data_IF_046338325469
#
_entry.id   IF_046338325469
#
_cell.length_a   1.000
_cell.length_b   1.000
_cell.length_c   1.000
_cell.angle_alpha   90.00
_cell.angle_beta   90.00
_cell.angle_gamma   90.00
#
_symmetry.space_group_name_H-M   'P 1'
#
loop_
_entity.id
_entity.type
_entity.pdbx_description
1 polymer ?
#
# COMPACT_ATOMS: atom_id res chain seq x y z
N UNK A 1 -64.50 -8.64 -50.93
CA UNK A 1 -64.98 -9.72 -49.61
C UNK A 1 -65.13 -9.35 -48.06
N UNK A 2 -66.19 -9.15 -47.47
CA UNK A 2 -66.44 -8.96 -46.19
C UNK A 2 -66.38 -9.83 -45.47
N UNK A 3 -65.79 -9.26 -43.94
CA UNK A 3 -66.38 -9.81 -42.77
C UNK A 3 -65.11 -9.13 -41.84
N UNK A 4 -65.09 -7.82 -40.69
CA UNK A 4 -66.13 -7.42 -39.57
C UNK A 4 -66.23 -8.80 -38.46
N UNK A 5 -65.31 -8.49 -37.28
CA UNK A 5 -66.01 -8.45 -36.00
C UNK A 5 -65.20 -7.77 -35.08
N UNK A 6 -65.99 -6.86 -33.78
CA UNK A 6 -65.29 -5.95 -33.56
C UNK A 6 -65.75 -6.71 -31.57
N UNK A 7 -65.47 -6.00 -30.47
CA UNK A 7 -64.99 -6.94 -29.46
C UNK A 7 -65.78 -7.05 -28.28
N UNK A 8 -65.01 -7.67 -27.53
CA UNK A 8 -66.08 -7.64 -26.19
C UNK A 8 -65.29 -7.87 -24.64
N UNK A 9 -65.59 -6.41 -24.36
CA UNK A 9 -66.00 -5.69 -22.81
C UNK A 9 -66.58 -6.78 -21.79
N UNK A 10 -65.92 -6.32 -20.44
CA UNK A 10 -66.68 -6.59 -18.98
C UNK A 10 -66.17 -7.23 -18.34
N UNK A 11 -65.74 -6.77 -16.64
CA UNK A 11 -66.38 -6.10 -15.77
C UNK A 11 -65.63 -6.09 -14.90
N UNK A 12 -65.86 -4.69 -13.91
CA UNK A 12 -65.43 -4.59 -12.51
C UNK A 12 -66.40 -4.74 -11.37
N UNK A 13 -66.39 -4.88 -10.55
CA UNK A 13 -66.86 -4.76 -8.94
C UNK A 13 -65.89 -5.18 -8.07
N UNK A 14 -66.28 -4.09 -6.81
CA UNK A 14 -66.12 -3.31 -6.53
C UNK A 14 -66.17 -3.16 -4.62
N UNK A 15 -66.05 -1.90 -4.37
CA UNK A 15 -65.28 -0.94 -3.71
C UNK A 15 -66.40 -1.88 -2.07
N UNK A 16 -65.54 -2.08 -1.42
CA UNK A 16 -65.64 -1.39 0.12
C UNK A 16 -64.96 -0.84 1.23
N UNK A 17 -64.93 0.43 0.99
CA UNK A 17 -64.31 1.15 2.19
C UNK A 17 -64.68 1.58 3.55
N UNK A 18 -64.69 0.96 4.82
CA UNK A 18 -65.18 1.46 5.89
C UNK A 18 -63.42 2.17 6.60
N UNK A 19 -63.95 3.09 7.07
CA UNK A 19 -62.70 3.94 7.83
C UNK A 19 -63.63 3.96 9.40
N UNK A 20 -62.54 4.03 10.06
CA UNK A 20 -62.36 4.85 11.43
C UNK A 20 -61.38 4.30 12.60
N UNK A 21 -61.14 5.08 13.44
CA UNK A 21 -60.49 4.70 14.98
C UNK A 21 -59.23 4.78 14.89
N UNK A 22 -58.21 5.76 14.98
CA UNK A 22 -57.48 6.23 16.03
C UNK A 22 -58.13 6.64 17.34
N UNK A 23 -57.52 6.51 18.60
CA UNK A 23 -56.58 6.65 19.35
C UNK A 23 -55.55 5.80 20.27
N UNK A 24 -54.41 5.96 20.07
CA UNK A 24 -53.66 6.22 21.60
C UNK A 24 -53.09 5.34 22.25
N UNK A 25 -51.62 5.19 22.11
CA UNK A 25 -51.07 4.70 23.47
C UNK A 25 -50.49 2.99 24.07
N UNK A 26 -49.48 2.44 24.02
CA UNK A 26 -48.83 2.11 24.51
C UNK A 26 -47.36 1.89 23.97
N UNK A 27 -46.84 2.33 24.87
CA UNK A 27 -45.26 2.08 25.07
C UNK A 27 -44.63 0.82 24.58
N UNK A 28 -43.65 0.49 23.76
CA UNK A 28 -42.79 -0.54 23.97
C UNK A 28 -41.62 -0.52 22.95
N UNK A 29 -40.46 0.05 23.65
CA UNK A 29 -38.93 -0.20 23.42
C UNK A 29 -38.17 -0.17 21.76
N UNK A 30 -37.41 0.77 22.12
CA UNK A 30 -36.66 0.93 20.57
C UNK A 30 -35.85 -0.89 20.88
N UNK A 31 -36.35 -1.46 19.76
CA UNK A 31 -35.72 -2.43 18.76
C UNK A 31 -34.78 -1.89 17.84
N UNK A 32 -33.73 -1.59 18.31
CA UNK A 32 -32.50 -1.32 17.59
C UNK A 32 -32.00 -2.81 17.11
N UNK A 33 -32.38 -3.24 16.23
CA UNK A 33 -31.72 -4.78 15.66
C UNK A 33 -30.12 -4.69 15.08
N UNK A 34 -29.59 -4.91 16.46
CA UNK A 34 -28.28 -5.26 16.27
C UNK A 34 -27.70 -5.68 15.01
N UNK A 35 -26.67 -5.58 14.08
CA UNK A 35 -26.84 -6.33 13.02
C UNK A 35 -25.85 -7.51 13.85
N UNK A 36 -26.62 -8.88 13.02
CA UNK A 36 -25.74 -10.21 13.68
C UNK A 36 -24.43 -10.51 13.52
N UNK A 37 -23.78 -11.29 14.43
CA UNK A 37 -22.36 -11.29 14.04
C UNK A 37 -22.11 -11.87 12.50
N UNK A 38 -22.55 -12.28 12.10
CA UNK A 38 -22.53 -12.93 10.75
C UNK A 38 -22.26 -11.20 9.81
N UNK A 39 -23.18 -10.46 9.85
CA UNK A 39 -23.20 -9.32 8.97
C UNK A 39 -21.65 -8.38 9.32
N UNK A 40 -21.69 -8.35 10.60
CA UNK A 40 -20.29 -7.43 11.38
C UNK A 40 -19.17 -8.76 11.03
N UNK A 41 -18.95 -9.95 10.51
CA UNK A 41 -18.29 -10.92 10.24
C UNK A 41 -18.12 -10.53 9.19
N UNK A 42 -19.00 -10.32 8.21
CA UNK A 42 -18.85 -9.87 6.59
C UNK A 42 -18.51 -8.61 6.24
N UNK A 43 -18.78 -7.66 7.03
CA UNK A 43 -18.11 -5.69 7.24
C UNK A 43 -17.22 -6.25 7.76
N UNK A 44 -16.41 -6.87 8.54
CA UNK A 44 -15.12 -7.23 9.20
C UNK A 44 -14.39 -7.98 8.30
N UNK A 45 -14.65 -8.86 7.13
CA UNK A 45 -14.33 -9.57 6.18
C UNK A 45 -14.08 -8.92 4.87
N UNK A 46 -14.87 -7.71 4.65
CA UNK A 46 -14.83 -6.74 3.79
C UNK A 46 -13.79 -5.82 3.59
N UNK A 47 -12.74 -5.64 4.74
CA UNK A 47 -11.61 -5.11 4.50
C UNK A 47 -10.68 -5.50 5.78
N UNK A 48 -10.04 -7.01 5.52
CA UNK A 48 -8.93 -7.60 5.82
C UNK A 48 -8.15 -6.35 4.42
N UNK A 49 -7.58 -5.82 5.40
CA UNK A 49 -6.25 -4.87 5.51
C UNK A 49 -5.36 -5.56 4.05
N UNK A 50 -5.06 -5.04 3.36
CA UNK A 50 -3.40 -6.19 2.36
C UNK A 50 -2.75 -5.73 3.88
N UNK A 51 -2.33 -7.66 4.50
CA UNK A 51 -0.90 -7.75 5.62
C UNK A 51 0.09 -6.58 4.93
N UNK A 52 -0.01 -5.81 5.91
CA UNK A 52 1.58 -4.80 5.41
C UNK A 52 3.06 -5.05 5.81
N UNK A 53 3.71 -4.82 5.12
CA UNK A 53 5.24 -4.91 5.70
C UNK A 53 5.47 -4.80 6.88
N UNK A 54 4.63 -3.50 7.84
CA UNK A 54 4.46 -3.82 9.19
C UNK A 54 4.01 -5.13 10.04
N UNK A 55 3.03 -5.76 9.26
CA UNK A 55 2.48 -7.01 10.00
C UNK A 55 3.54 -7.95 10.57
N UNK A 56 4.76 -8.16 9.15
CA UNK A 56 5.67 -8.93 9.42
C UNK A 56 6.87 -8.33 11.27
N UNK A 57 7.10 -9.12 11.83
CA UNK A 57 8.06 -8.77 12.61
C UNK A 57 9.34 -7.92 12.07
N UNK A 58 9.53 -6.74 12.84
CA UNK A 58 10.82 -5.89 12.44
C UNK A 58 11.55 -5.88 13.85
N UNK A 59 12.42 -6.30 14.00
CA UNK A 59 12.98 -6.87 15.22
C UNK A 59 14.77 -6.98 15.04
N UNK A 60 15.63 -6.06 15.50
CA UNK A 60 16.97 -5.63 14.44
C UNK A 60 17.57 -6.20 16.01
N UNK A 61 18.86 -6.63 15.66
CA UNK A 61 19.56 -6.64 17.11
C UNK A 61 19.19 -5.39 17.81
N UNK A 62 20.01 -5.88 19.07
CA UNK A 62 20.14 -4.53 20.40
C UNK A 62 21.57 -4.06 19.89
N UNK A 63 22.75 -4.44 19.22
CA UNK A 63 23.75 -4.39 18.36
C UNK A 63 23.48 -3.01 17.02
N UNK A 64 22.48 -3.81 16.56
CA UNK A 64 22.58 -3.10 15.13
C UNK A 64 21.86 -1.64 15.74
N UNK A 65 20.82 -1.90 16.45
CA UNK A 65 20.42 -0.50 16.79
C UNK A 65 20.94 0.54 17.72
N UNK A 66 21.66 0.01 18.56
CA UNK A 66 22.83 0.51 19.19
C UNK A 66 23.95 1.82 18.39
N UNK A 67 23.98 0.98 17.12
CA UNK A 67 24.96 1.40 16.10
C UNK A 67 24.38 2.34 15.75
N UNK A 68 22.99 2.29 14.92
CA UNK A 68 22.54 3.56 14.55
C UNK A 68 21.79 4.20 15.52
N UNK A 69 21.60 4.29 16.25
CA UNK A 69 21.26 4.85 17.33
C UNK A 69 22.99 6.29 17.63
N UNK A 70 23.85 5.72 17.45
CA UNK A 70 25.08 6.23 18.30
C UNK A 70 25.30 7.16 16.99
N UNK A 71 25.13 6.72 15.94
CA UNK A 71 24.97 7.55 14.57
C UNK A 71 24.04 8.86 14.50
N UNK A 72 23.10 8.72 14.63
CA UNK A 72 21.73 9.56 14.91
C UNK A 72 21.99 10.81 16.27
N UNK A 73 22.75 9.76 17.11
CA UNK A 73 23.13 11.15 18.10
C UNK A 73 24.45 12.01 17.66
N UNK A 74 25.04 10.93 16.76
CA UNK A 74 26.74 12.20 16.76
C UNK A 74 26.47 12.94 15.67
N UNK A 75 25.65 13.03 14.82
CA UNK A 75 25.24 13.77 13.42
C UNK A 75 24.54 14.86 13.83
N UNK A 76 25.43 16.38 13.06
CA UNK A 76 24.76 17.14 13.57
C UNK A 76 23.74 17.41 12.93
N UNK A 77 23.08 16.92 11.54
CA UNK A 77 22.12 16.89 10.77
C UNK A 77 20.99 16.95 11.74
N UNK A 78 21.28 16.01 12.83
CA UNK A 78 19.98 15.56 13.36
C UNK A 78 19.79 16.18 15.05
N UNK A 79 20.68 17.35 15.35
CA UNK A 79 21.05 17.67 16.48
C UNK A 79 19.77 18.30 17.11
N UNK A 80 18.74 19.20 16.55
CA UNK A 80 17.53 19.55 16.86
C UNK A 80 16.66 19.40 16.48
N UNK A 81 16.65 17.39 16.60
CA UNK A 81 15.77 16.77 16.65
C UNK A 81 15.41 15.97 17.99
N UNK A 82 13.83 16.46 18.51
CA UNK A 82 13.66 15.19 20.01
C UNK A 82 14.57 14.33 19.84
N UNK A 83 13.93 13.62 21.45
CA UNK A 83 14.81 12.64 21.43
C UNK A 83 13.83 11.20 21.27
N UNK A 84 12.26 11.49 20.48
CA UNK A 84 11.69 10.98 20.19
C UNK A 84 11.47 10.58 18.82
N UNK A 85 11.79 11.75 17.68
CA UNK A 85 12.07 11.93 16.49
C UNK A 85 13.41 10.83 16.21
N UNK A 86 14.38 10.96 16.69
CA UNK A 86 15.79 10.62 16.91
C UNK A 86 15.45 8.69 16.98
N UNK A 87 14.83 8.38 18.01
CA UNK A 87 14.01 6.87 17.60
C UNK A 87 13.38 6.20 16.51
N UNK A 88 12.70 7.60 15.97
CA UNK A 88 11.90 7.23 14.84
C UNK A 88 13.08 6.67 13.88
N UNK A 89 13.90 7.96 13.43
CA UNK A 89 14.93 8.19 12.67
C UNK A 89 16.11 6.44 12.44
N UNK A 90 16.22 6.39 13.66
CA UNK A 90 16.89 4.92 13.56
C UNK A 90 15.84 3.63 13.37
N UNK A 91 14.88 4.06 13.53
CA UNK A 91 13.66 2.75 12.95
C UNK A 91 14.20 2.72 11.47
N UNK A 92 13.53 4.40 10.58
CA UNK A 92 13.46 4.53 9.25
C UNK A 92 14.93 3.95 8.75
N UNK A 93 15.95 4.59 9.30
CA UNK A 93 17.27 4.20 8.55
C UNK A 93 17.35 2.80 8.36
N UNK A 94 16.60 2.09 9.88
CA UNK A 94 17.20 0.28 9.56
C UNK A 94 16.07 -0.19 8.72
N UNK A 95 14.95 0.01 8.58
CA UNK A 95 14.25 0.13 7.53
C UNK A 95 14.33 -0.04 6.44
N UNK A 96 15.05 1.36 5.81
CA UNK A 96 15.55 1.66 4.63
C UNK A 96 16.79 0.89 4.07
N UNK A 97 17.41 0.91 5.11
CA UNK A 97 18.68 0.30 4.21
C UNK A 97 18.67 -1.12 4.61
N UNK A 98 17.32 -1.78 4.79
CA UNK A 98 17.52 -3.47 4.85
C UNK A 98 17.38 -3.68 3.57
N UNK A 99 17.59 -4.92 2.67
CA UNK A 99 17.83 -5.42 1.37
C UNK A 99 16.58 -6.37 1.33
N UNK A 100 15.84 -5.99 0.32
CA UNK A 100 15.01 -6.49 -0.08
C UNK A 100 15.63 -8.54 -0.10
N UNK A 101 14.94 -9.11 0.25
CA UNK A 101 15.27 -10.58 0.01
C UNK A 101 14.85 -10.94 -1.41
N UNK A 102 15.72 -11.71 -1.97
CA UNK A 102 15.77 -12.51 -3.18
C UNK A 102 16.10 -14.07 -2.60
N UNK A 103 15.03 -14.79 -3.49
CA UNK A 103 15.29 -16.39 -3.35
C UNK A 103 16.25 -16.52 -4.67
N UNK A 104 16.67 -18.28 -4.59
CA UNK A 104 17.42 -18.58 -5.83
C UNK A 104 16.70 -19.82 -5.81
N UNK A 105 15.67 -20.15 -6.89
CA UNK A 105 15.22 -21.47 -6.94
C UNK A 105 15.90 -22.25 -7.79
N UNK A 106 17.19 -22.23 -7.93
CA UNK A 106 18.04 -22.79 -9.27
C UNK A 106 17.80 -22.57 -10.55
N UNK A 107 16.91 -21.71 -11.31
CA UNK A 107 16.89 -21.27 -12.50
C UNK A 107 16.58 -19.90 -12.42
N UNK A 108 16.13 -18.96 -11.71
CA UNK A 108 16.21 -17.30 -11.36
C UNK A 108 16.34 -16.98 -9.79
N UNK A 109 16.98 -15.70 -9.86
CA UNK A 109 16.58 -14.94 -8.70
C UNK A 109 14.77 -14.80 -8.92
N UNK A 110 13.96 -15.22 -7.54
CA UNK A 110 12.85 -15.03 -7.02
C UNK A 110 13.06 -13.86 -6.06
N UNK A 111 12.04 -12.92 -6.58
CA UNK A 111 11.40 -11.91 -5.75
C UNK A 111 10.55 -12.23 -4.23
N UNK A 112 10.51 -11.99 -3.39
CA UNK A 112 9.99 -11.98 -2.25
C UNK A 112 9.23 -10.63 -1.87
N UNK A 113 7.70 -11.14 -1.66
CA UNK A 113 6.93 -10.16 -1.35
C UNK A 113 6.69 -9.48 0.45
N UNK A 114 7.21 -8.15 0.30
CA UNK A 114 6.69 -7.31 1.62
C UNK A 114 5.97 -8.08 2.98
N UNK A 115 4.69 -8.65 2.03
CA UNK A 115 4.09 -9.23 3.19
C UNK A 115 4.64 -10.64 3.73
N UNK A 116 5.27 -11.26 3.38
CA UNK A 116 6.19 -12.43 3.71
C UNK A 116 7.47 -11.33 4.40
N UNK A 117 8.04 -10.86 3.71
CA UNK A 117 9.59 -10.46 4.16
C UNK A 117 9.74 -9.69 5.00
N UNK A 118 8.49 -8.54 5.57
CA UNK A 118 8.50 -7.03 5.54
C UNK A 118 9.29 -6.21 5.03
N UNK A 119 10.51 -5.68 5.82
CA UNK A 119 11.62 -4.73 5.12
C UNK A 119 12.86 -5.59 4.34
N UNK A 120 12.59 -6.76 4.37
CA UNK A 120 13.49 -7.57 3.80
C UNK A 120 14.87 -7.68 5.37
N UNK A 121 16.21 -8.04 4.78
CA UNK A 121 17.55 -8.94 5.53
C UNK A 121 17.96 -7.02 6.33
N UNK A 122 17.66 -6.77 7.75
CA UNK A 122 18.53 -5.69 8.34
C UNK A 122 20.04 -5.30 7.57
N UNK A 123 20.51 -4.13 7.68
CA UNK A 123 21.38 -3.95 7.25
C UNK A 123 21.78 -2.25 8.25
N UNK A 124 22.46 -2.78 9.22
CA UNK A 124 22.96 -1.89 10.00
C UNK A 124 24.29 -0.73 9.72
N UNK A 125 24.88 -1.77 8.69
CA UNK A 125 26.13 -0.62 8.22
C UNK A 125 26.10 0.13 7.15
N UNK A 126 24.83 -0.30 6.62
CA UNK A 126 24.37 1.13 5.11
C UNK A 126 23.41 1.81 6.48
N UNK A 127 22.81 1.27 6.81
CA UNK A 127 21.88 2.78 8.00
C UNK A 127 23.17 3.36 8.97
N UNK A 128 23.96 2.69 9.01
CA UNK A 128 24.95 3.93 9.95
C UNK A 128 25.52 4.86 8.77
N UNK A 129 25.88 4.29 7.79
CA UNK A 129 26.47 5.15 6.38
C UNK A 129 25.72 6.41 5.78
N UNK A 130 24.60 5.58 5.44
CA UNK A 130 23.34 6.14 4.48
C UNK A 130 23.43 7.78 4.65
N UNK A 131 23.11 8.71 4.05
CA UNK A 131 22.90 9.53 4.04
C UNK A 131 21.56 10.98 3.41
N UNK A 132 21.03 9.29 2.96
CA UNK A 132 19.34 9.18 2.57
C UNK A 132 18.49 8.57 3.83
N UNK A 133 17.05 8.96 3.51
CA UNK A 133 16.56 8.29 4.28
C UNK A 133 15.14 8.68 3.69
N UNK A 134 14.46 7.73 4.07
CA UNK A 134 12.49 7.96 3.39
C UNK A 134 11.33 8.31 4.65
N UNK A 135 10.12 9.00 3.78
CA UNK A 135 9.54 8.73 5.12
C UNK A 135 8.04 8.18 4.03
N UNK A 136 6.77 7.78 4.46
CA UNK A 136 5.91 7.80 3.65
C UNK A 136 4.83 8.56 3.85
N UNK A 137 4.16 9.70 3.09
CA UNK A 137 3.07 10.25 3.11
C UNK A 137 2.13 9.47 3.38
N UNK A 138 1.06 10.18 4.34
CA UNK A 138 -0.38 9.40 5.22
C UNK A 138 0.26 7.84 6.36
N UNK A 139 1.49 7.84 6.04
CA UNK A 139 1.41 6.32 7.53
C UNK A 139 0.97 7.44 8.57
N UNK A 140 0.20 6.52 9.29
CA UNK A 140 -0.40 6.79 11.05
C UNK A 140 0.89 6.78 11.59
N UNK A 141 1.80 5.94 11.54
CA UNK A 141 3.20 5.82 12.78
C UNK A 141 4.42 6.71 11.61
N UNK A 142 4.88 7.81 12.13
CA UNK A 142 6.69 8.61 11.51
C UNK A 142 7.53 7.88 11.92
N UNK A 143 7.34 6.58 12.37
CA UNK A 143 8.68 5.54 12.45
C UNK A 143 8.19 3.88 11.29
N UNK A 144 7.40 4.67 10.40
CA UNK A 144 6.84 3.70 9.41
C UNK A 144 7.30 3.59 8.08
N UNK A 145 7.78 2.95 7.42
CA UNK A 145 8.33 3.07 5.98
C UNK A 145 7.41 2.46 5.11
N UNK A 146 6.65 1.60 5.46
CA UNK A 146 5.77 1.13 4.15
C UNK A 146 4.45 1.51 4.22
N UNK A 147 4.53 2.00 2.81
CA UNK A 147 3.56 2.41 1.87
C UNK A 147 2.23 1.57 1.77
N UNK A 148 1.13 2.34 1.50
CA UNK A 148 -0.27 1.63 1.06
C UNK A 148 -0.53 2.35 0.03
N UNK A 149 -0.61 1.62 -0.86
CA UNK A 149 -0.96 1.93 -2.32
C UNK A 149 -2.67 1.79 -2.37
N UNK A 150 -2.51 2.79 -2.87
CA UNK A 150 -4.23 3.21 -3.07
C UNK A 150 -4.85 3.02 -4.70
N UNK A 151 -5.88 2.50 -5.19
CA UNK A 151 -6.02 2.25 -6.53
C UNK A 151 -6.95 3.75 -6.46
N UNK A 152 -6.32 5.03 -7.80
CA UNK A 152 -6.86 5.74 -8.30
C UNK A 152 -6.79 6.17 -9.46
N UNK A 153 -7.55 6.77 -10.29
CA UNK A 153 -7.42 6.90 -11.82
C UNK A 153 -6.49 6.10 -12.55
N UNK A 154 -7.15 4.96 -12.35
CA UNK A 154 -5.80 3.20 -12.93
C UNK A 154 -5.11 3.20 -12.55
N UNK A 155 -4.59 3.78 -11.19
CA UNK A 155 -3.10 3.39 -11.28
C UNK A 155 -3.15 3.25 -9.10
N UNK A 156 -2.49 1.95 -8.72
CA UNK A 156 -1.92 1.98 -7.31
C UNK A 156 -0.98 3.40 -7.02
N UNK A 157 -0.94 4.69 -6.49
CA UNK A 157 -0.32 5.43 -6.33
C UNK A 157 0.03 5.28 -4.74
N UNK A 158 1.05 6.01 -4.34
CA UNK A 158 1.94 6.53 -2.74
C UNK A 158 2.75 7.25 -3.32
N UNK A 159 2.89 8.16 -2.01
CA UNK A 159 3.98 9.71 -2.16
C UNK A 159 5.53 9.18 -1.06
N UNK A 160 5.97 9.27 -1.63
CA UNK A 160 7.87 8.79 -0.53
C UNK A 160 8.70 10.22 -0.53
N UNK A 161 8.51 10.78 0.51
CA UNK A 161 9.54 12.17 0.85
C UNK A 161 10.94 11.52 1.09
N UNK A 162 12.04 11.77 0.23
CA UNK A 162 13.01 11.61 0.01
C UNK A 162 13.61 12.60 1.05
N UNK A 163 14.79 12.42 1.93
CA UNK A 163 15.57 13.30 2.99
C UNK A 163 16.65 13.18 2.91
N UNK A 164 17.69 14.15 2.35
CA UNK A 164 19.09 14.18 2.36
C UNK A 164 19.54 15.06 3.42
N UNK A 165 20.36 14.00 4.14
CA UNK A 165 21.30 14.70 5.68
C UNK A 165 22.40 15.03 5.17
N UNK A 166 22.89 14.98 3.84
CA UNK A 166 24.39 15.18 3.17
C UNK A 166 24.60 16.53 2.92
N UNK A 167 25.85 17.13 3.19
CA UNK A 167 26.06 18.79 2.70
C UNK A 167 26.30 18.81 1.36
N UNK A 168 25.85 17.81 0.60
CA UNK A 168 25.85 17.55 -1.26
C UNK A 168 24.42 17.23 -1.76
N UNK A 169 24.16 18.09 -2.61
CA UNK A 169 23.05 17.52 -3.55
C UNK A 169 23.15 15.72 -4.03
N UNK A 170 22.30 15.12 -3.90
CA UNK A 170 22.41 13.62 -4.45
C UNK A 170 21.44 13.74 -5.20
N UNK A 171 21.53 13.20 -6.65
CA UNK A 171 21.07 12.11 -7.72
C UNK A 171 20.49 10.99 -7.74
N UNK A 172 18.94 11.01 -7.55
CA UNK A 172 18.53 9.47 -7.17
C UNK A 172 18.31 8.68 -8.59
N UNK A 173 18.88 7.82 -8.90
CA UNK A 173 17.60 6.75 -9.77
C UNK A 173 17.31 5.99 -8.94
N UNK A 174 16.04 5.75 -9.69
CA UNK A 174 14.90 4.83 -9.29
C UNK A 174 14.96 3.21 -10.25
N UNK A 175 14.41 2.44 -9.13
CA UNK A 175 13.95 0.74 -9.73
C UNK A 175 12.77 0.51 -9.02
N UNK A 176 11.76 -0.73 -9.02
CA UNK A 176 11.10 -1.20 -8.63
C UNK A 176 10.75 -2.24 -8.74
N UNK A 177 9.65 -3.18 -7.90
CA UNK A 177 9.03 -4.18 -8.59
C UNK A 177 8.18 -4.97 -7.92
N UNK A 178 7.11 -5.16 -8.42
CA UNK A 178 5.47 -5.33 -8.21
C UNK A 178 5.36 -7.08 -8.45
N UNK A 179 4.46 -7.74 -7.24
CA UNK A 179 4.29 -9.15 -7.14
C UNK A 179 2.39 -8.89 -7.29
N UNK A 180 2.19 -9.91 -7.04
CA UNK A 180 1.01 -10.25 -7.23
C UNK A 180 0.82 -11.68 -6.35
N UNK A 181 -0.39 -11.77 -6.10
CA UNK A 181 -0.85 -13.12 -5.05
C UNK A 181 -1.85 -13.61 -6.17
N UNK A 182 -1.85 -14.72 -6.70
CA UNK A 182 -2.59 -15.20 -8.17
C UNK A 182 -2.86 -16.46 -7.09
N UNK A 183 -4.35 -16.07 -7.39
CA UNK A 183 -5.89 -17.10 -6.87
C UNK A 183 -6.30 -16.55 -5.71
N UNK A 184 -5.57 -14.78 -5.38
CA UNK A 184 -6.36 -14.23 -3.66
C UNK A 184 -5.50 -14.65 -2.89
N UNK A 185 -6.06 -14.54 -1.65
CA UNK A 185 -5.05 -14.81 -0.58
C UNK A 185 -4.65 -16.12 -0.19
N UNK A 186 -5.03 -17.21 -0.49
CA UNK A 186 -4.16 -18.10 -0.62
C UNK A 186 -3.01 -18.70 -1.25
N UNK A 187 -3.19 -17.90 -2.95
CA UNK A 187 -2.44 -17.55 -3.91
C UNK A 187 -1.35 -18.11 -3.99
N UNK A 188 -0.49 -18.34 -5.44
CA UNK A 188 0.93 -17.84 -5.29
C UNK A 188 1.73 -16.31 -5.81
N UNK A 189 2.62 -15.89 -5.23
CA UNK A 189 3.82 -14.86 -5.39
C UNK A 189 3.52 -14.83 -6.78
N UNK A 190 3.46 -13.71 -7.92
CA UNK A 190 4.00 -13.91 -9.37
C UNK A 190 4.25 -12.35 -9.40
N UNK A 191 5.06 -12.29 -10.69
CA UNK A 191 5.41 -11.31 -10.77
C UNK A 191 4.41 -10.80 -11.93
N UNK A 192 3.45 -10.06 -12.39
CA UNK A 192 2.89 -10.09 -13.44
C UNK A 192 2.88 -8.90 -14.54
N UNK A 193 4.40 -8.62 -14.33
CA UNK A 193 4.82 -7.38 -15.44
C UNK A 193 4.68 -5.92 -15.19
N UNK A 194 4.12 -5.80 -13.98
CA UNK A 194 3.30 -4.34 -13.83
C UNK A 194 4.62 -3.48 -14.28
N UNK A 195 3.95 -2.08 -14.60
CA UNK A 195 5.06 -1.03 -14.81
C UNK A 195 4.85 -0.04 -13.28
N UNK A 196 5.68 0.32 -12.77
CA UNK A 196 6.28 0.88 -11.78
C UNK A 196 6.71 2.33 -12.48
N UNK A 197 6.40 3.55 -12.39
CA UNK A 197 6.64 4.46 -13.02
C UNK A 197 6.93 5.75 -11.30
N UNK A 198 7.54 6.79 -11.71
CA UNK A 198 7.61 7.78 -10.61
C UNK A 198 7.44 9.12 -11.36
N UNK A 199 7.01 10.11 -10.76
CA UNK A 199 6.96 11.70 -10.84
C UNK A 199 7.10 12.72 -9.79
N UNK A 200 7.26 13.92 -10.46
CA UNK A 200 7.23 14.96 -8.88
C UNK A 200 6.39 15.92 -9.76
N UNK A 201 5.38 16.56 -8.89
CA UNK A 201 4.78 17.47 -9.09
C UNK A 201 3.57 17.32 -10.72
N UNK A 202 3.79 15.51 -10.58
CA UNK A 202 2.61 15.23 -11.51
C UNK A 202 3.22 15.23 -12.81
N UNK A 203 4.84 15.49 -12.65
CA UNK A 203 5.62 15.22 -14.18
C UNK A 203 5.94 13.71 -14.05
N UNK A 204 6.41 12.62 -14.64
CA UNK A 204 7.44 11.66 -14.64
C UNK A 204 8.85 12.25 -15.17
N UNK A 205 9.35 11.34 -14.38
CA UNK A 205 10.52 11.39 -14.41
C UNK A 205 11.55 9.88 -14.19
N UNK A 206 12.33 10.05 -14.54
CA UNK A 206 13.89 8.76 -14.28
C UNK A 206 14.71 8.67 -13.19
N UNK A 207 14.87 9.82 -12.70
CA UNK A 207 15.44 10.08 -11.61
C UNK A 207 15.27 11.77 -10.70
N UNK A 208 15.46 11.80 -9.51
CA UNK A 208 15.35 13.25 -9.22
C UNK A 208 16.89 13.74 -8.04
N UNK A 209 16.84 14.84 -7.97
CA UNK A 209 17.98 15.33 -7.48
C UNK A 209 17.04 16.01 -6.17
N UNK A 210 17.57 15.29 -5.09
CA UNK A 210 17.55 16.00 -3.33
C UNK A 210 18.39 16.98 -2.77
N UNK A 211 18.04 18.19 -2.78
CA UNK A 211 18.70 19.16 -2.21
C UNK A 211 19.77 18.90 -0.90
N UNK A 212 21.01 19.37 -0.52
CA UNK A 212 21.77 19.08 0.60
C UNK A 212 21.22 20.01 1.88
N UNK A 213 20.32 18.81 2.78
CA UNK A 213 19.93 19.19 4.13
C UNK A 213 18.56 19.38 3.84
N UNK A 214 17.72 18.66 2.58
CA UNK A 214 16.66 18.91 2.31
C UNK A 214 16.12 17.84 1.87
N UNK A 215 14.97 18.12 1.26
CA UNK A 215 13.32 16.88 1.01
C UNK A 215 13.35 17.09 -0.34
N UNK A 216 12.64 16.54 -1.02
CA UNK A 216 11.95 15.58 -2.18
C UNK A 216 11.05 14.75 -2.18
N UNK A 217 9.55 14.99 -2.79
CA UNK A 217 8.42 14.39 -2.58
C UNK A 217 8.34 13.52 -3.75
N UNK A 218 8.22 12.33 -4.58
CA UNK A 218 8.18 11.09 -5.17
C UNK A 218 6.76 10.89 -5.09
N UNK A 219 5.96 10.96 -6.16
CA UNK A 219 4.58 10.45 -6.50
C UNK A 219 4.98 8.43 -7.05
N UNK A 220 5.15 7.73 -6.58
CA UNK A 220 5.46 6.58 -7.41
C UNK A 220 3.77 6.07 -7.76
N UNK A 221 3.90 5.22 -9.16
CA UNK A 221 2.48 4.95 -9.95
C UNK A 221 3.04 3.16 -9.96
N UNK A 222 1.91 2.61 -10.07
CA UNK A 222 1.97 1.17 -10.95
C UNK A 222 0.93 1.10 -11.34
N UNK A 223 1.20 0.81 -12.64
CA UNK A 223 -0.09 0.34 -13.55
C UNK A 223 0.04 -0.55 -14.56
N UNK A 224 -0.74 -1.16 -14.83
CA UNK A 224 -1.10 -2.44 -15.72
C UNK A 224 -0.96 -2.11 -16.95
N UNK A 225 0.29 -2.18 -17.55
CA UNK A 225 -0.16 -1.51 -19.61
C UNK A 225 -0.56 -2.24 -20.51
N UNK A 226 -0.80 -3.90 -19.68
CA UNK A 226 -1.26 -4.92 -21.08
C UNK A 226 -2.69 -4.68 -20.45
N UNK A 227 -3.22 -4.22 -19.41
CA UNK A 227 -4.56 -4.69 -19.07
C UNK A 227 -5.14 -6.31 -18.67
N UNK A 228 -3.89 -7.12 -18.67
CA UNK A 228 -4.30 -8.37 -18.43
C UNK A 228 -4.00 -8.94 -17.51
N UNK A 229 -4.03 -7.85 -16.64
CA UNK A 229 -4.46 -8.07 -15.03
C UNK A 229 -5.43 -8.78 -14.43
N UNK A 230 -6.48 -8.27 -15.32
CA UNK A 230 -7.67 -8.61 -15.09
C UNK A 230 -8.17 -10.11 -15.12
N UNK A 231 -7.54 -10.58 -16.24
CA UNK A 231 -8.07 -11.80 -17.10
C UNK A 231 -6.82 -12.81 -15.89
N UNK A 232 -5.70 -12.35 -15.70
CA UNK A 232 -4.78 -13.04 -14.68
C UNK A 232 -5.08 -13.32 -13.47
N UNK A 233 -6.29 -12.18 -12.84
CA UNK A 233 -6.65 -12.46 -11.58
C UNK A 233 -7.89 -13.20 -11.89
N UNK A 234 -8.50 -13.34 -12.66
CA UNK A 234 -10.03 -13.76 -12.63
C UNK A 234 -9.61 -15.39 -13.34
N UNK A 235 -8.74 -15.88 -13.80
CA UNK A 235 -7.86 -17.22 -13.83
C UNK A 235 -7.58 -18.07 -12.84
N UNK A 236 -7.24 -17.29 -11.85
CA UNK A 236 -6.95 -17.40 -10.26
C UNK A 236 -8.10 -18.04 -9.56
N UNK A 237 -9.56 -17.49 -10.35
CA UNK A 237 -10.67 -17.54 -9.39
C UNK A 237 -11.18 -16.08 -7.98
N UNK A 238 -10.30 -15.62 -8.18
CA UNK A 238 -10.24 -14.59 -7.24
C UNK A 238 -10.73 -13.30 -7.80
N UNK A 239 -11.63 -12.21 -7.21
CA UNK A 239 -11.94 -10.96 -7.63
C UNK A 239 -11.62 -9.75 -6.86
N UNK A 240 -10.21 -10.05 -6.33
CA UNK A 240 -9.45 -9.62 -5.31
C UNK A 240 -8.15 -10.52 -5.44
N UNK A 241 -7.27 -9.71 -5.54
CA UNK A 241 -5.38 -9.83 -5.14
C UNK A 241 -4.55 -8.81 -4.44
N UNK A 242 -4.01 -9.55 -3.60
CA UNK A 242 -2.71 -8.70 -2.82
C UNK A 242 -2.23 -8.03 -3.80
N UNK A 243 -1.37 -7.10 -4.19
CA UNK A 243 -0.50 -6.44 -4.70
C UNK A 243 0.82 -5.72 -3.27
N UNK A 244 2.10 -6.10 -3.51
CA UNK A 244 3.04 -6.10 -2.90
C UNK A 244 4.37 -6.02 -3.70
N UNK A 245 5.00 -5.31 -3.46
CA UNK A 245 6.60 -4.71 -4.15
C UNK A 245 7.66 -3.88 -3.11
N UNK A 246 8.61 -3.19 -3.67
CA UNK A 246 9.57 -2.93 -3.18
C UNK A 246 9.80 -1.79 -4.15
N UNK A 247 9.95 -0.08 -3.86
CA UNK A 247 10.85 1.09 -4.61
C UNK A 247 12.73 1.02 -3.95
N UNK A 248 12.78 1.48 -4.85
CA UNK A 248 14.65 1.63 -4.84
C UNK A 248 14.98 3.10 -5.13
N UNK A 249 15.74 3.66 -4.40
CA UNK A 249 16.27 4.76 -4.44
C UNK A 249 17.52 4.86 -4.14
N UNK A 250 18.40 4.99 -5.12
CA UNK A 250 19.78 4.77 -5.17
C UNK A 250 20.22 5.67 -6.03
N UNK A 251 22.03 6.39 -4.80
CA UNK A 251 22.39 7.58 -5.47
C UNK A 251 22.90 7.11 -6.53
N UNK A 252 23.17 8.19 -7.68
CA UNK A 252 23.22 7.67 -8.94
C UNK A 252 25.13 7.95 -8.69
N UNK A 253 25.67 9.28 -8.09
CA UNK A 253 26.39 10.08 -8.18
C UNK A 253 27.53 8.81 -7.48
N UNK A 254 27.50 8.60 -6.29
CA UNK A 254 28.18 7.21 -5.33
C UNK A 254 27.64 5.99 -5.33
N UNK A 255 28.29 5.13 -5.79
CA UNK A 255 27.70 3.42 -6.49
C UNK A 255 28.01 2.90 -5.08
N UNK A 256 28.77 3.73 -4.06
CA UNK A 256 29.12 2.63 -2.77
C UNK A 256 28.04 3.14 -1.82
N UNK A 257 27.20 4.36 -2.35
CA UNK A 257 26.17 4.77 -0.90
C UNK A 257 25.08 3.74 -0.98
N UNK A 258 24.89 3.49 0.40
CA UNK A 258 23.40 2.64 0.67
C UNK A 258 22.58 2.57 -0.60
N UNK A 259 21.48 2.07 -0.67
CA UNK A 259 20.13 2.16 -1.66
C UNK A 259 18.94 2.23 -0.45
N UNK A 260 18.06 3.07 -0.60
CA UNK A 260 17.47 3.24 0.28
C UNK A 260 15.72 2.19 -0.39
N UNK A 261 15.34 1.75 0.14
CA UNK A 261 14.10 0.15 0.27
C UNK A 261 12.90 1.31 0.64
N UNK A 262 11.86 1.37 0.11
CA UNK A 262 10.52 1.03 0.57
C UNK A 262 9.33 -0.01 0.22
N UNK A 263 8.90 -0.75 0.77
CA UNK A 263 8.09 -1.68 0.76
C UNK A 263 6.96 -0.91 0.88
N UNK A 264 5.93 -1.44 -0.07
CA UNK A 264 4.40 -0.68 -0.65
C UNK A 264 3.55 -2.27 -0.64
N UNK A 265 2.54 -2.33 -0.44
CA UNK A 265 1.45 -3.12 -0.06
C UNK A 265 0.18 -2.32 -1.01
N UNK A 266 -1.15 -3.49 -1.53
CA UNK A 266 -2.08 -2.86 -1.90
C UNK A 266 -3.19 -3.82 -2.46
N UNK A 267 -4.01 -3.59 -3.20
CA UNK A 267 -5.48 -4.57 -3.31
C UNK A 267 -5.67 -4.64 -4.63
N UNK A 268 -5.35 -5.33 -5.67
CA UNK A 268 -6.25 -5.70 -7.05
C UNK A 268 -7.65 -5.52 -6.61
N UNK A 269 -8.55 -5.26 -7.53
CA UNK A 269 -10.07 -5.59 -7.31
C UNK A 269 -10.35 -5.29 -8.74
N UNK A 270 -11.23 -6.70 -9.15
CA UNK A 270 -12.15 -7.10 -10.45
C UNK A 270 -12.97 -5.68 -10.14
N UNK A 271 -13.43 -5.06 -11.21
CA UNK A 271 -14.40 -4.23 -11.62
C UNK A 271 -15.71 -5.36 -12.04
#
# INVERSE_FOLDING_TARGET
MSTIRTPRRFVAFAAVAVSAFLPMSASLADDASTPSPAAQAAASAAQAAPTSAENVPFSPSAADVARVRQRVQSDPAFASRSAQEKENLVRLLLQGTSAPARTNDGRSLALVAPQVQGYGKTDADAAAKTKLYATVDGASDPSNLAARAEFADGYWKFTVRLHNVGSRSQYLGFSGFTLLKLGGEGGKWANPRLRTSFSVDGRAIYGVRVPAHGERTVTVSISDPSYSLYEYVLRGGSKTAPLGGFVNFRPAEDKTAPTVSVPFTGIFKAL
#
